data_IF_390118906856
#
_entry.id   IF_390118906856
#
_cell.length_a   1.000
_cell.length_b   1.000
_cell.length_c   1.000
_cell.angle_alpha   90.00
_cell.angle_beta   90.00
_cell.angle_gamma   90.00
#
_symmetry.space_group_name_H-M   'P 1'
#
loop_
_entity.id
_entity.type
_entity.pdbx_description
1 polymer ?
#
# COMPACT_ATOMS: atom_id res chain seq x y z
N UNK A 1 17.48 11.08 7.69
CA UNK A 1 16.82 10.24 8.25
C UNK A 1 17.50 9.25 7.83
N UNK A 2 17.90 7.91 8.79
CA UNK A 2 18.06 6.81 8.62
C UNK A 2 17.52 5.82 7.21
N UNK A 3 18.28 5.57 6.09
CA UNK A 3 17.75 4.89 5.59
C UNK A 3 17.69 2.96 6.11
N UNK A 4 16.61 2.52 5.65
CA UNK A 4 16.42 1.31 6.06
C UNK A 4 16.67 0.65 4.62
N UNK A 5 17.49 -0.71 4.54
CA UNK A 5 17.26 -1.77 3.83
C UNK A 5 16.58 -2.54 3.38
N UNK A 6 15.28 -2.50 2.58
CA UNK A 6 13.95 -3.49 2.56
C UNK A 6 13.99 -4.04 1.30
N UNK A 7 13.78 -5.24 1.50
CA UNK A 7 13.58 -6.06 0.21
C UNK A 7 12.08 -6.37 0.15
N UNK A 8 11.48 -6.63 -0.81
CA UNK A 8 9.41 -6.24 -1.19
C UNK A 8 9.34 -6.79 -2.31
N UNK A 9 8.54 -8.16 -2.10
CA UNK A 9 7.53 -8.12 -3.81
C UNK A 9 6.23 -7.63 -4.15
N UNK A 10 6.68 -7.32 -4.89
CA UNK A 10 5.63 -6.16 -5.85
C UNK A 10 5.85 -6.61 -7.10
N UNK A 11 4.31 -6.19 -7.56
CA UNK A 11 3.76 -6.75 -9.09
C UNK A 11 4.61 -6.00 -10.24
N UNK A 12 5.06 -7.29 -11.14
CA UNK A 12 6.17 -6.52 -12.07
C UNK A 12 6.07 -5.09 -12.96
N UNK A 13 4.38 -5.71 -13.31
CA UNK A 13 3.88 -3.81 -13.95
C UNK A 13 3.94 -2.70 -13.17
N UNK A 14 4.00 -3.02 -11.95
CA UNK A 14 3.78 -2.00 -11.12
C UNK A 14 5.26 -1.13 -11.04
N UNK A 15 6.53 -2.32 -11.08
CA UNK A 15 7.88 -2.02 -10.67
C UNK A 15 8.19 -1.24 -12.21
N UNK A 16 7.84 -1.91 -13.55
CA UNK A 16 8.04 -1.03 -14.70
C UNK A 16 8.23 0.42 -14.67
N UNK A 17 6.40 0.46 -14.37
CA UNK A 17 6.27 2.33 -14.20
C UNK A 17 7.44 3.05 -13.28
N UNK A 18 7.62 2.18 -11.93
CA UNK A 18 8.55 2.68 -11.40
C UNK A 18 9.57 3.56 -11.80
N UNK A 19 10.44 2.32 -12.74
CA UNK A 19 11.66 2.33 -13.23
C UNK A 19 11.63 3.66 -14.71
N UNK A 20 10.34 3.35 -15.15
CA UNK A 20 10.03 5.03 -16.14
C UNK A 20 10.09 5.93 -15.49
N UNK A 21 9.27 5.81 -14.53
CA UNK A 21 8.96 7.10 -13.63
C UNK A 21 11.00 8.05 -13.49
N UNK A 22 10.76 7.02 -12.53
CA UNK A 22 12.61 7.05 -12.11
C UNK A 22 13.11 7.55 -13.49
N UNK A 23 13.07 7.23 -14.27
CA UNK A 23 14.57 7.39 -15.59
C UNK A 23 13.76 9.10 -15.94
N UNK A 24 11.89 9.09 -15.82
CA UNK A 24 12.00 10.53 -16.85
C UNK A 24 12.16 11.34 -15.85
N UNK A 25 12.39 11.30 -14.02
CA UNK A 25 12.39 12.31 -13.04
C UNK A 25 14.48 12.54 -13.17
N UNK A 26 15.16 11.80 -13.51
CA UNK A 26 16.18 11.33 -13.09
C UNK A 26 16.85 11.48 -11.82
N UNK A 27 15.69 10.32 -10.47
CA UNK A 27 15.86 10.27 -9.77
C UNK A 27 16.00 8.73 -9.76
N UNK A 28 16.44 7.99 -8.42
CA UNK A 28 16.54 6.65 -7.99
C UNK A 28 15.25 5.94 -7.68
N UNK A 29 15.06 4.38 -8.13
CA UNK A 29 13.62 3.52 -7.66
C UNK A 29 13.31 4.19 -6.59
N UNK A 30 14.38 3.99 -5.40
CA UNK A 30 13.89 3.95 -4.06
C UNK A 30 13.33 5.35 -3.95
N UNK A 31 13.97 6.28 -4.70
CA UNK A 31 13.08 7.88 -4.39
C UNK A 31 11.96 7.44 -4.72
N UNK A 32 11.14 7.36 -5.95
CA UNK A 32 9.95 7.37 -6.27
C UNK A 32 9.05 6.45 -5.72
N UNK A 33 9.98 5.37 -5.19
CA UNK A 33 8.90 4.22 -4.27
C UNK A 33 8.94 5.17 -3.09
N UNK A 34 9.81 5.69 -2.11
CA UNK A 34 9.29 6.48 -1.29
C UNK A 34 8.56 7.90 -1.41
N UNK A 35 8.24 8.71 -1.92
CA UNK A 35 7.51 9.51 -1.95
C UNK A 35 5.82 8.79 -2.86
N UNK A 36 6.07 7.89 -3.77
CA UNK A 36 4.48 7.43 -3.85
C UNK A 36 3.76 6.66 -2.42
N UNK A 37 4.89 5.87 -1.46
CA UNK A 37 4.38 5.58 -0.53
C UNK A 37 4.12 6.47 0.87
N UNK A 38 4.95 7.43 0.82
CA UNK A 38 4.54 8.90 1.81
C UNK A 38 2.93 9.46 1.23
N UNK A 39 3.09 9.65 0.04
CA UNK A 39 1.39 10.14 -1.04
C UNK A 39 0.33 9.06 -0.34
N UNK A 40 0.80 8.08 -0.86
CA UNK A 40 -0.59 6.61 -0.46
C UNK A 40 -0.68 6.11 1.12
N UNK A 41 0.24 6.70 2.18
CA UNK A 41 0.07 6.62 3.28
C UNK A 41 -0.63 7.96 3.78
N UNK A 42 -0.27 9.02 3.17
CA UNK A 42 -0.69 10.62 3.82
C UNK A 42 -2.36 10.51 3.09
N UNK A 43 -2.87 9.58 2.31
CA UNK A 43 -4.03 9.64 1.89
C UNK A 43 -5.08 8.78 2.81
N UNK A 44 -4.05 7.66 2.93
CA UNK A 44 -5.03 7.23 4.55
C UNK A 44 -5.01 7.84 5.98
N UNK A 45 -4.37 8.44 6.02
CA UNK A 45 -4.08 9.00 7.22
C UNK A 45 -5.33 10.31 6.79
N UNK A 46 -5.01 11.07 5.80
CA UNK A 46 -6.25 12.04 5.99
C UNK A 46 -7.73 11.27 5.74
N UNK A 47 -7.87 10.35 5.41
CA UNK A 47 -9.15 9.55 5.12
C UNK A 47 -9.68 9.05 7.06
N UNK A 48 -8.26 8.74 7.84
CA UNK A 48 -9.15 8.40 8.73
C UNK A 48 -9.02 9.74 9.89
N UNK A 49 -8.55 10.76 9.49
CA UNK A 49 -8.63 12.00 9.85
C UNK A 49 -9.55 12.29 9.87
N UNK A 50 -10.72 12.02 8.74
CA UNK A 50 -12.05 12.73 8.10
C UNK A 50 -12.87 11.83 9.01
N UNK A 51 -12.46 10.30 9.26
CA UNK A 51 -13.82 9.15 9.66
C UNK A 51 -13.76 9.73 11.53
N UNK A 52 -14.91 10.07 11.75
CA UNK A 52 -15.14 10.25 13.37
C UNK A 52 -15.51 8.81 13.72
N UNK A 53 -14.37 7.57 13.48
CA UNK A 53 -15.02 6.36 14.02
C UNK A 53 -13.57 6.05 15.37
N UNK A 54 -14.52 5.56 16.39
CA UNK A 54 -13.50 5.08 17.47
C UNK A 54 -12.42 4.02 17.44
N UNK A 55 -11.29 3.94 17.27
CA UNK A 55 -10.80 3.04 17.55
C UNK A 55 -11.13 1.45 17.49
N UNK A 56 -11.96 1.38 17.90
CA UNK A 56 -13.05 0.08 18.35
C UNK A 56 -13.66 -0.61 16.93
N UNK A 57 -14.44 0.78 16.54
CA UNK A 57 -15.39 0.92 15.00
C UNK A 57 -14.07 0.46 13.56
N UNK A 58 -12.93 1.17 14.38
CA UNK A 58 -11.76 1.42 12.57
C UNK A 58 -11.74 -0.16 12.48
N UNK A 59 -10.91 -0.91 13.77
CA UNK A 59 -10.72 -2.41 13.79
C UNK A 59 -11.58 -3.29 13.86
N UNK A 60 -12.93 -3.08 14.16
CA UNK A 60 -14.06 -4.20 13.80
C UNK A 60 -13.69 -3.98 11.56
N UNK A 61 -13.99 -2.82 11.76
CA UNK A 61 -13.98 -2.81 10.03
C UNK A 61 -12.88 -2.97 9.07
N UNK A 62 -11.55 -3.21 9.54
CA UNK A 62 -10.42 -3.47 9.13
C UNK A 62 -10.54 -5.16 9.06
N UNK A 63 -10.73 -5.78 10.36
CA UNK A 63 -10.40 -7.40 10.14
C UNK A 63 -12.06 -7.42 9.59
N UNK A 64 -13.24 -7.08 9.30
CA UNK A 64 -14.16 -7.46 8.45
C UNK A 64 -13.56 -7.22 6.82
N UNK A 65 -12.92 -6.15 6.35
CA UNK A 65 -12.34 -6.55 4.98
C UNK A 65 -11.23 -7.42 5.33
N UNK A 66 -10.29 -7.57 5.58
CA UNK A 66 -9.66 -8.46 5.92
C UNK A 66 -9.71 -9.79 5.90
N UNK A 67 -10.85 -10.40 6.50
CA UNK A 67 -11.47 -11.82 6.13
C UNK A 67 -12.19 -11.52 4.92
N UNK A 68 -13.02 -10.85 4.22
CA UNK A 68 -13.68 -10.66 3.60
C UNK A 68 -12.54 -11.53 2.27
N UNK A 69 -11.45 -10.59 2.06
CA UNK A 69 -10.11 -10.64 1.46
C UNK A 69 -10.03 -11.96 1.12
N UNK A 70 -9.62 -12.65 2.49
CA UNK A 70 -9.29 -14.06 2.48
C UNK A 70 -10.19 -15.03 1.86
N UNK A 71 -11.02 -14.97 2.59
CA UNK A 71 -12.46 -15.85 2.12
C UNK A 71 -12.91 -15.70 0.51
N UNK A 72 -12.35 -14.44 -0.29
CA UNK A 72 -12.47 -14.97 -1.75
C UNK A 72 -11.32 -15.66 -2.26
N UNK A 73 -10.41 -15.27 -1.88
CA UNK A 73 -8.67 -16.09 -2.27
C UNK A 73 -9.38 -17.60 -1.72
N UNK A 74 -9.50 -18.08 -1.19
CA UNK A 74 -9.97 -19.40 -0.69
C UNK A 74 -10.98 -19.87 -1.58
N UNK A 75 -12.42 -19.53 -2.22
CA UNK A 75 -13.02 -19.24 -3.20
C UNK A 75 -12.41 -19.78 -4.22
N UNK A 76 -12.17 -18.73 -4.29
CA UNK A 76 -11.38 -19.11 -5.74
C UNK A 76 -10.00 -20.53 -6.07
N UNK A 77 -9.64 -20.83 -4.84
CA UNK A 77 -8.95 -22.11 -4.31
C UNK A 77 -8.92 -23.22 -4.52
N UNK A 78 -10.98 -23.27 -4.43
CA UNK A 78 -10.97 -24.43 -4.21
C UNK A 78 -11.78 -25.08 -5.65
N UNK A 79 -11.76 -26.22 -6.11
CA UNK A 79 -11.94 -26.85 -7.93
C UNK A 79 -13.46 -26.32 -8.07
#
# INVERSE_FOLDING_TARGET
MARVKTTLSIDESLMRQVRIRAARSNKSQSEVLEAALREGLGIIERIRAKARLSEEEALDIASKAVHEVRAQDRRKRRP
#
